data_IF_757024750323
#
_entry.id   IF_757024750323
#
_cell.length_a   1.000
_cell.length_b   1.000
_cell.length_c   1.000
_cell.angle_alpha   90.00
_cell.angle_beta   90.00
_cell.angle_gamma   90.00
#
_symmetry.space_group_name_H-M   'P 1'
#
loop_
_entity.id
_entity.type
_entity.pdbx_description
1 polymer ?
#
# COMPACT_ATOMS: atom_id res chain seq x y z
N UNK A 1 0.83 51.96 51.34
CA UNK A 1 -0.50 51.96 52.20
C UNK A 1 -1.52 50.85 51.61
N UNK A 2 -1.84 49.76 51.95
CA UNK A 2 -2.99 49.34 51.85
C UNK A 2 -3.60 49.00 50.45
N UNK A 3 -4.03 48.01 49.70
CA UNK A 3 -4.52 46.36 50.23
C UNK A 3 -4.57 45.11 49.19
N UNK A 4 -3.97 44.56 48.87
CA UNK A 4 -3.87 43.33 48.07
C UNK A 4 -5.07 42.74 48.17
N UNK A 5 -6.64 42.39 47.59
CA UNK A 5 -7.48 41.30 48.10
C UNK A 5 -7.59 39.85 47.05
N UNK A 6 -7.14 38.86 47.22
CA UNK A 6 -8.28 37.61 47.66
C UNK A 6 -8.24 37.03 46.30
N UNK A 7 -8.56 35.95 45.98
CA UNK A 7 -8.09 34.69 46.66
C UNK A 7 -8.87 33.44 45.30
N UNK A 8 -8.09 32.12 44.89
CA UNK A 8 -8.17 30.91 44.83
C UNK A 8 -6.88 30.20 44.68
N UNK A 9 -6.76 30.26 46.40
CA UNK A 9 -6.82 28.74 46.59
C UNK A 9 -5.81 26.93 46.09
N UNK A 10 -4.74 26.73 46.09
CA UNK A 10 -4.24 25.76 46.36
C UNK A 10 -4.13 25.67 47.92
N UNK A 11 -5.06 24.14 48.02
CA UNK A 11 -4.98 23.53 49.14
C UNK A 11 -4.18 21.80 49.29
N UNK A 12 -3.44 21.80 49.48
CA UNK A 12 -2.22 20.70 50.02
C UNK A 12 -3.39 19.93 50.71
N UNK A 13 -3.98 18.71 50.61
CA UNK A 13 -3.76 17.48 52.24
C UNK A 13 -3.01 15.99 51.60
N UNK A 14 -1.54 16.77 52.27
CA UNK A 14 -0.60 15.71 52.31
C UNK A 14 -0.81 14.66 53.53
N UNK A 15 -1.85 13.80 53.05
CA UNK A 15 -2.30 12.67 54.31
C UNK A 15 -1.10 11.86 54.07
N UNK A 16 0.41 11.99 55.22
CA UNK A 16 1.40 10.93 54.83
C UNK A 16 0.23 9.57 55.98
N UNK A 17 -0.04 8.71 54.86
CA UNK A 17 -1.06 7.29 55.45
C UNK A 17 0.67 6.50 55.95
N UNK A 18 1.14 6.32 57.23
CA UNK A 18 1.94 5.16 57.29
C UNK A 18 1.71 4.05 56.92
N UNK A 19 2.56 3.52 55.93
CA UNK A 19 1.26 2.29 55.58
C UNK A 19 1.70 1.24 56.68
N UNK A 20 1.18 0.78 57.70
CA UNK A 20 1.10 -0.18 58.35
C UNK A 20 1.87 -1.63 57.88
N UNK A 21 2.89 -2.02 58.65
CA UNK A 21 4.00 -3.20 58.51
C UNK A 21 2.98 -4.63 57.74
N UNK A 22 2.95 -4.74 56.21
CA UNK A 22 1.95 -5.78 55.71
C UNK A 22 3.37 -6.91 55.74
N UNK A 23 3.22 -8.17 56.61
CA UNK A 23 4.00 -9.00 56.89
C UNK A 23 5.02 -9.56 55.28
N UNK A 24 4.12 -9.36 54.53
CA UNK A 24 4.95 -9.87 53.10
C UNK A 24 5.04 -9.09 51.69
N UNK A 25 5.41 -7.76 52.60
CA UNK A 25 6.01 -6.59 51.68
C UNK A 25 7.26 -6.78 50.98
N UNK A 26 7.14 -7.48 50.02
CA UNK A 26 8.60 -7.80 48.98
C UNK A 26 9.04 -6.35 48.51
N UNK A 27 9.95 -6.00 48.91
CA UNK A 27 10.63 -4.91 48.41
C UNK A 27 10.84 -4.79 47.08
N UNK A 28 11.55 -3.55 46.44
CA UNK A 28 11.43 -3.51 44.92
C UNK A 28 12.53 -4.39 44.40
N UNK A 29 13.62 -4.35 45.29
CA UNK A 29 14.93 -4.78 45.47
C UNK A 29 15.08 -6.39 44.54
N UNK A 30 13.65 -7.26 45.04
CA UNK A 30 13.53 -8.35 44.77
C UNK A 30 13.04 -8.50 43.28
N UNK A 31 13.11 -7.62 42.76
CA UNK A 31 12.66 -7.88 41.47
C UNK A 31 13.94 -6.95 40.53
N UNK A 32 15.15 -6.95 41.32
CA UNK A 32 16.46 -6.37 40.77
C UNK A 32 16.32 -7.85 39.63
N UNK A 33 16.05 -7.40 37.93
CA UNK A 33 16.44 -8.60 37.30
C UNK A 33 18.27 -7.77 36.96
N UNK A 34 18.93 -8.25 38.00
CA UNK A 34 20.35 -8.84 38.10
C UNK A 34 21.02 -9.13 36.23
N UNK A 35 21.70 -7.94 36.00
CA UNK A 35 22.08 -8.20 34.67
C UNK A 35 23.23 -8.30 35.29
N UNK A 36 23.18 -10.18 35.28
CA UNK A 36 24.92 -11.01 35.52
C UNK A 36 25.65 -10.90 34.30
N UNK A 37 26.54 -9.70 34.26
CA UNK A 37 27.43 -10.57 32.71
C UNK A 37 27.98 -11.64 32.59
N UNK A 38 28.52 -12.32 33.58
CA UNK A 38 28.71 -13.60 33.25
C UNK A 38 27.55 -14.67 32.95
N UNK A 39 26.80 -14.50 32.94
CA UNK A 39 25.69 -15.21 32.57
C UNK A 39 24.95 -15.24 30.97
N UNK A 40 25.38 -16.44 30.29
CA UNK A 40 24.53 -16.33 28.93
C UNK A 40 23.36 -16.09 28.40
N UNK A 41 22.94 -14.85 28.01
CA UNK A 41 22.21 -13.94 28.00
C UNK A 41 22.32 -13.05 26.91
N UNK A 42 20.92 -12.54 25.84
CA UNK A 42 20.77 -11.75 25.07
C UNK A 42 20.13 -11.04 24.87
N UNK A 43 20.41 -9.58 24.93
CA UNK A 43 19.40 -8.44 25.14
C UNK A 43 19.50 -7.47 23.67
N UNK A 44 18.38 -6.97 23.28
CA UNK A 44 16.80 -7.21 23.81
C UNK A 44 16.51 -9.21 23.42
N UNK A 45 15.78 -9.60 24.28
CA UNK A 45 15.04 -10.61 23.62
C UNK A 45 14.05 -10.47 22.42
N UNK A 46 13.60 -9.36 22.21
CA UNK A 46 12.36 -9.16 21.49
C UNK A 46 12.64 -8.14 20.81
N UNK A 47 12.84 -7.33 19.27
CA UNK A 47 12.48 -5.78 18.63
C UNK A 47 11.38 -6.06 17.89
N UNK A 48 11.03 -4.93 17.77
CA UNK A 48 9.86 -4.17 16.66
C UNK A 48 10.31 -3.61 15.95
N UNK A 49 10.99 -4.11 14.54
CA UNK A 49 10.99 -3.37 13.61
C UNK A 49 9.81 -2.54 12.91
N UNK A 50 10.60 -1.54 12.05
CA UNK A 50 9.08 -0.39 11.40
C UNK A 50 9.21 -1.32 9.49
N UNK A 51 8.19 -0.95 8.93
CA UNK A 51 8.39 -1.40 7.76
C UNK A 51 9.37 -0.67 6.89
N UNK A 52 10.17 0.09 6.85
CA UNK A 52 11.02 0.61 6.26
C UNK A 52 12.62 -0.31 6.26
N UNK A 53 12.16 -1.31 7.71
CA UNK A 53 13.75 -1.92 8.19
C UNK A 53 14.68 -1.41 8.76
N UNK A 54 15.23 -1.30 8.81
CA UNK A 54 16.57 -0.69 9.60
C UNK A 54 17.90 -1.97 10.23
N UNK A 55 18.89 -0.91 10.78
CA UNK A 55 19.76 -2.06 11.63
C UNK A 55 20.02 -2.01 13.15
N UNK A 56 19.96 -2.68 13.95
CA UNK A 56 20.14 -2.49 15.95
C UNK A 56 21.19 -4.10 16.18
N UNK A 57 21.66 -3.35 17.42
CA UNK A 57 22.41 -4.52 17.74
C UNK A 57 21.49 -5.28 19.09
N UNK A 58 22.12 -6.93 19.27
CA UNK A 58 21.88 -7.55 19.92
C UNK A 58 23.09 -7.53 20.77
N UNK A 59 23.24 -7.52 22.14
CA UNK A 59 23.92 -7.90 23.44
C UNK A 59 23.87 -8.86 23.68
N UNK A 60 24.96 -10.34 23.50
CA UNK A 60 25.70 -11.60 24.00
C UNK A 60 26.08 -10.64 25.41
N UNK A 61 25.97 -11.63 26.33
CA UNK A 61 26.46 -11.62 27.82
C UNK A 61 26.99 -13.02 27.83
N UNK A 62 28.13 -13.23 29.10
CA UNK A 62 28.72 -14.49 28.91
C UNK A 62 29.73 -14.38 28.54
N UNK A 63 30.64 -15.80 29.16
CA UNK A 63 32.25 -15.85 28.88
C UNK A 63 32.36 -16.98 28.18
N UNK A 64 31.10 -17.94 27.83
CA UNK A 64 31.32 -19.00 26.45
C UNK A 64 31.50 -18.29 25.39
N UNK A 65 31.89 -19.73 24.23
CA UNK A 65 31.48 -18.94 22.95
C UNK A 65 30.07 -19.60 22.91
N UNK A 66 29.43 -19.01 21.17
CA UNK A 66 28.39 -19.27 20.94
C UNK A 66 27.71 -18.77 19.15
N UNK A 67 26.97 -19.89 19.01
CA UNK A 67 26.34 -19.84 17.47
C UNK A 67 24.92 -19.38 17.77
N UNK A 68 24.49 -18.74 16.37
CA UNK A 68 23.56 -18.17 15.67
C UNK A 68 22.82 -18.97 14.62
N UNK A 69 21.50 -19.66 15.10
CA UNK A 69 20.65 -19.67 13.72
C UNK A 69 19.51 -19.13 13.62
N UNK A 70 18.84 -18.78 12.67
CA UNK A 70 17.75 -18.24 12.50
C UNK A 70 16.79 -19.08 11.86
N UNK A 71 15.76 -19.19 12.71
CA UNK A 71 14.64 -20.38 12.63
C UNK A 71 13.42 -19.46 12.65
N UNK A 72 12.13 -20.34 12.40
CA UNK A 72 10.69 -20.04 12.80
C UNK A 72 10.14 -18.93 11.82
N UNK A 73 10.91 -18.74 10.67
CA UNK A 73 10.41 -17.29 9.85
C UNK A 73 8.94 -17.69 9.32
N UNK A 74 7.96 -16.78 9.39
CA UNK A 74 6.77 -17.21 8.57
C UNK A 74 6.55 -15.99 7.25
N UNK A 75 7.73 -15.75 6.77
CA UNK A 75 7.80 -15.05 5.81
C UNK A 75 8.79 -15.84 4.38
N UNK A 76 8.25 -16.17 3.51
CA UNK A 76 9.12 -17.02 2.16
C UNK A 76 10.18 -16.13 1.51
N UNK A 77 10.17 -14.49 2.10
CA UNK A 77 11.28 -13.41 1.62
C UNK A 77 12.65 -14.16 2.20
N UNK A 78 13.73 -14.13 0.83
CA UNK A 78 15.00 -14.80 1.37
C UNK A 78 15.80 -13.28 1.95
N UNK A 79 16.33 -13.58 3.01
CA UNK A 79 17.35 -12.72 3.41
C UNK A 79 16.67 -11.35 3.93
N UNK A 80 15.69 -11.81 4.79
CA UNK A 80 15.08 -10.18 4.97
C UNK A 80 15.31 -9.99 6.32
N UNK A 81 16.10 -10.79 6.56
CA UNK A 81 16.40 -10.70 7.67
C UNK A 81 17.98 -11.30 8.57
N UNK A 82 19.08 -10.95 8.59
CA UNK A 82 20.42 -10.95 8.65
C UNK A 82 20.97 -10.29 9.45
N UNK A 83 22.23 -11.34 9.70
CA UNK A 83 23.44 -11.05 10.82
C UNK A 83 24.50 -10.43 10.36
N UNK A 84 25.53 -9.46 11.01
CA UNK A 84 26.79 -9.55 11.01
C UNK A 84 27.90 -10.82 11.02
N UNK A 85 27.50 -11.75 11.91
CA UNK A 85 28.26 -13.02 12.50
C UNK A 85 27.17 -13.87 12.64
N UNK A 86 27.57 -15.61 12.76
CA UNK A 86 26.93 -16.28 13.02
C UNK A 86 26.96 -17.24 14.67
N UNK A 87 28.33 -16.42 14.48
CA UNK A 87 29.34 -16.82 15.99
C UNK A 87 30.30 -15.80 16.97
N UNK A 88 30.65 -16.38 17.55
CA UNK A 88 31.29 -15.31 18.91
C UNK A 88 31.60 -16.36 19.82
N UNK A 89 32.61 -14.83 20.51
CA UNK A 89 33.48 -15.75 21.96
C UNK A 89 33.28 -14.88 22.97
N UNK A 90 32.47 -15.12 24.09
CA UNK A 90 32.28 -13.97 25.30
C UNK A 90 30.93 -13.48 24.89
N UNK A 91 31.38 -11.69 25.69
CA UNK A 91 30.53 -10.89 25.46
C UNK A 91 30.74 -10.25 24.08
N UNK A 92 29.60 -10.04 23.43
CA UNK A 92 29.71 -9.22 22.37
C UNK A 92 28.52 -8.69 21.87
N UNK A 93 28.48 -8.41 20.91
CA UNK A 93 27.63 -7.24 19.90
C UNK A 93 27.34 -7.85 18.54
N UNK A 94 26.24 -8.66 18.03
CA UNK A 94 25.61 -8.70 16.49
C UNK A 94 24.69 -7.79 16.31
N UNK A 95 25.35 -7.27 14.80
CA UNK A 95 24.39 -6.58 14.34
C UNK A 95 23.15 -6.94 13.50
N UNK A 96 21.57 -6.97 13.34
CA UNK A 96 21.17 -7.29 12.92
C UNK A 96 20.73 -5.91 11.76
N UNK A 97 20.16 -6.99 10.56
CA UNK A 97 20.02 -5.92 9.26
C UNK A 97 18.33 -6.64 8.96
N UNK A 98 17.47 -6.29 9.03
CA UNK A 98 16.12 -6.29 8.39
C UNK A 98 15.90 -5.17 7.25
N UNK A 99 15.47 -5.98 5.78
CA UNK A 99 14.98 -5.44 4.92
C UNK A 99 13.70 -4.46 4.95
N UNK A 100 13.53 -3.86 4.14
CA UNK A 100 12.20 -3.17 3.39
C UNK A 100 11.21 -4.36 3.75
N UNK A 101 9.94 -4.50 4.55
CA UNK A 101 8.65 -5.37 4.08
C UNK A 101 8.02 -4.70 3.03
N UNK A 102 7.30 -5.75 2.20
CA UNK A 102 6.80 -5.52 0.83
C UNK A 102 5.13 -5.55 1.45
N UNK A 103 5.08 -6.19 2.90
CA UNK A 103 3.83 -6.81 3.42
C UNK A 103 3.18 -5.64 3.44
N UNK A 104 1.62 -5.50 3.21
CA UNK A 104 0.60 -4.52 3.82
C UNK A 104 -0.51 -4.94 4.67
N UNK A 105 -0.47 -6.32 4.66
CA UNK A 105 -1.40 -7.19 5.55
C UNK A 105 -0.63 -8.26 6.36
N UNK A 106 0.44 -8.30 6.56
CA UNK A 106 1.16 -9.65 7.05
C UNK A 106 2.52 -8.65 7.95
N UNK A 107 2.60 -9.03 8.70
CA UNK A 107 3.89 -9.13 9.97
C UNK A 107 4.74 -9.57 9.76
N UNK A 108 5.82 -9.89 9.34
CA UNK A 108 6.94 -10.97 9.67
C UNK A 108 7.34 -11.38 10.77
N UNK A 109 8.05 -12.19 11.04
CA UNK A 109 8.64 -12.09 12.34
C UNK A 109 9.57 -13.73 12.12
N UNK A 110 10.64 -13.73 12.52
CA UNK A 110 11.87 -15.00 12.78
C UNK A 110 12.35 -15.01 14.30
N UNK A 111 12.75 -16.03 14.61
CA UNK A 111 13.46 -16.13 15.76
C UNK A 111 15.21 -16.42 15.45
N UNK A 112 15.84 -15.81 16.26
CA UNK A 112 17.75 -15.52 16.21
C UNK A 112 17.50 -17.06 17.08
N UNK A 113 18.15 -17.85 16.93
CA UNK A 113 18.40 -18.66 18.47
C UNK A 113 19.92 -18.59 18.77
N UNK A 114 20.47 -18.34 19.72
CA UNK A 114 22.02 -17.95 20.39
C UNK A 114 22.09 -19.47 21.01
N UNK A 115 23.06 -20.17 20.62
CA UNK A 115 23.30 -21.15 21.40
C UNK A 115 24.90 -21.53 21.58
N UNK A 116 25.45 -21.81 23.06
CA UNK A 116 26.16 -21.75 23.58
C UNK A 116 26.88 -23.00 23.64
N UNK A 117 28.04 -23.23 23.49
CA UNK A 117 29.43 -24.28 23.02
C UNK A 117 29.03 -25.50 23.54
N UNK A 118 28.54 -25.69 24.20
CA UNK A 118 28.04 -26.86 25.12
C UNK A 118 26.90 -27.49 24.93
N UNK A 119 26.03 -26.65 24.23
CA UNK A 119 24.44 -27.06 23.88
C UNK A 119 23.78 -27.41 24.36
N UNK A 120 23.88 -26.88 26.19
CA UNK A 120 23.21 -26.56 26.91
C UNK A 120 21.89 -25.76 27.63
N UNK A 121 22.23 -24.44 27.27
CA UNK A 121 21.50 -23.39 26.48
C UNK A 121 21.49 -22.50 25.74
N UNK A 122 20.00 -22.46 25.44
CA UNK A 122 19.37 -21.81 24.01
C UNK A 122 18.48 -20.53 24.23
N UNK A 123 19.11 -19.13 24.22
CA UNK A 123 18.47 -17.73 24.52
C UNK A 123 18.00 -17.64 22.76
N UNK A 124 16.68 -17.09 23.12
CA UNK A 124 15.80 -16.78 22.03
C UNK A 124 16.03 -14.75 21.63
N UNK A 125 16.04 -14.27 20.20
CA UNK A 125 15.28 -13.37 20.35
C UNK A 125 14.56 -13.20 19.06
N UNK A 126 13.60 -12.72 19.34
CA UNK A 126 12.40 -12.69 18.17
C UNK A 126 12.19 -11.10 17.00
N UNK A 127 12.79 -10.93 16.17
CA UNK A 127 12.45 -10.23 15.01
C UNK A 127 10.73 -10.27 15.18
N UNK A 128 10.16 -9.25 15.26
CA UNK A 128 8.92 -9.08 14.47
C UNK A 128 8.61 -7.35 13.78
N UNK A 129 8.69 -7.43 11.91
CA UNK A 129 8.71 -6.53 11.40
C UNK A 129 7.18 -5.69 10.89
N UNK A 130 7.33 -4.73 10.99
CA UNK A 130 5.28 -4.25 10.74
C UNK A 130 5.21 -4.76 9.55
N UNK A 131 3.92 -4.21 8.90
CA UNK A 131 3.18 -4.53 7.57
C UNK A 131 3.77 -2.50 7.41
N UNK A 132 3.97 -2.45 5.82
CA UNK A 132 3.65 -1.39 5.36
C UNK A 132 2.23 -0.50 5.52
N UNK A 133 2.16 0.90 5.88
CA UNK A 133 1.50 1.63 5.60
C UNK A 133 0.51 2.08 4.47
N UNK A 134 -0.49 2.52 4.38
CA UNK A 134 -0.94 2.76 2.82
C UNK A 134 -0.64 4.53 2.83
N UNK A 135 -0.07 5.25 1.73
CA UNK A 135 0.32 6.47 1.83
C UNK A 135 -1.07 7.19 1.20
N UNK A 136 -0.71 8.49 1.65
CA UNK A 136 -2.01 9.44 1.66
C UNK A 136 -3.33 9.38 0.50
N UNK A 137 -2.62 8.78 -0.53
CA UNK A 137 -3.24 8.43 -2.24
C UNK A 137 -3.38 6.72 -2.35
N UNK A 138 -3.36 5.87 -1.52
CA UNK A 138 -3.28 4.45 -1.17
C UNK A 138 -4.69 3.81 -1.14
N UNK A 139 -5.44 3.04 -1.71
CA UNK A 139 -6.33 2.27 -0.79
C UNK A 139 -6.08 0.63 -1.39
N UNK A 140 -6.11 -0.34 -0.48
CA UNK A 140 -6.10 -1.45 -0.91
C UNK A 140 -7.16 -2.15 -1.17
N UNK A 141 -7.29 -2.80 -2.18
CA UNK A 141 -8.63 -3.99 -2.88
C UNK A 141 -8.05 -5.00 -3.54
N UNK A 142 -8.80 -5.89 -3.03
CA UNK A 142 -8.32 -7.44 -3.45
C UNK A 142 -6.76 -8.23 -3.53
N UNK A 143 -6.26 -7.36 -2.50
CA UNK A 143 -4.54 -7.53 -2.23
C UNK A 143 -3.65 -6.64 -3.24
N UNK A 144 -4.34 -5.47 -3.77
CA UNK A 144 -3.67 -4.57 -4.59
C UNK A 144 -3.71 -3.45 -4.22
N UNK A 145 -2.97 -2.76 -4.07
CA UNK A 145 -2.88 -1.08 -3.94
C UNK A 145 -3.42 -0.32 -5.07
N UNK A 146 -4.46 0.39 -4.87
CA UNK A 146 -4.74 1.04 -5.82
C UNK A 146 -4.43 2.60 -5.70
N UNK A 147 -4.40 3.81 -6.67
CA UNK A 147 -4.23 4.74 -6.22
C UNK A 147 -5.53 5.23 -6.02
N UNK A 148 -5.84 6.52 -5.27
CA UNK A 148 -6.92 7.43 -4.87
C UNK A 148 -7.35 8.64 -6.63
N UNK A 149 -5.78 8.05 -7.54
CA UNK A 149 -6.03 9.18 -8.27
C UNK A 149 -5.83 8.95 -9.85
N UNK A 150 -6.17 9.59 -10.39
CA UNK A 150 -5.89 9.16 -11.76
C UNK A 150 -4.36 9.64 -12.61
N UNK A 151 -3.76 9.42 -13.69
CA UNK A 151 -2.91 9.75 -14.38
C UNK A 151 -2.97 11.32 -14.89
N UNK A 152 -2.70 12.33 -14.12
CA UNK A 152 -2.65 13.19 -15.13
C UNK A 152 -1.53 13.60 -16.21
N UNK A 153 -0.60 14.16 -16.33
CA UNK A 153 0.78 13.94 -17.03
C UNK A 153 1.94 13.09 -16.98
N UNK A 154 2.06 12.40 -17.37
CA UNK A 154 3.02 11.14 -17.91
C UNK A 154 4.32 11.59 -16.58
N UNK A 155 3.91 10.26 -15.67
CA UNK A 155 4.69 10.48 -14.52
C UNK A 155 4.10 11.23 -12.90
N UNK A 156 2.55 11.66 -13.36
CA UNK A 156 1.92 12.26 -12.29
C UNK A 156 0.78 11.98 -11.93
N UNK A 157 0.30 12.03 -10.86
CA UNK A 157 -1.42 12.04 -10.69
C UNK A 157 -2.02 13.37 -10.98
N UNK A 158 -3.12 13.24 -10.81
CA UNK A 158 -3.98 14.32 -10.96
C UNK A 158 -4.23 14.89 -9.07
N UNK A 159 -4.83 15.97 -9.09
CA UNK A 159 -5.16 16.90 -7.61
C UNK A 159 -5.98 16.11 -6.83
N UNK A 160 -7.21 15.32 -7.86
CA UNK A 160 -8.56 15.46 -7.07
C UNK A 160 -9.02 13.92 -7.67
N UNK A 161 -9.95 13.29 -6.82
CA UNK A 161 -10.10 11.33 -6.99
C UNK A 161 -10.80 11.70 -8.41
N UNK A 162 -11.84 12.55 -8.20
CA UNK A 162 -13.05 12.72 -9.78
C UNK A 162 -12.49 13.08 -10.91
N UNK A 163 -11.30 13.73 -11.05
CA UNK A 163 -10.74 14.06 -12.30
C UNK A 163 -10.42 12.97 -13.14
N UNK A 164 -10.75 13.16 -14.07
CA UNK A 164 -10.15 12.15 -15.44
C UNK A 164 -8.84 11.92 -15.49
N UNK A 165 -7.83 13.33 -15.61
CA UNK A 165 -6.50 13.26 -16.13
C UNK A 165 -6.55 13.60 -17.07
N UNK A 166 -5.45 12.95 -17.47
CA UNK A 166 -5.39 13.00 -19.25
C UNK A 166 -5.51 11.14 -19.56
N UNK A 167 -5.88 11.17 -21.48
CA UNK A 167 -6.12 9.86 -21.64
C UNK A 167 -4.68 9.58 -22.66
N UNK A 168 -4.58 7.94 -22.25
CA UNK A 168 -3.93 7.56 -23.20
C UNK A 168 -4.56 6.13 -24.09
N UNK A 169 -3.49 6.37 -25.00
CA UNK A 169 -3.13 5.00 -26.06
C UNK A 169 -2.74 4.00 -25.52
N UNK A 170 -2.94 2.84 -26.05
CA UNK A 170 -2.21 2.04 -25.21
C UNK A 170 -1.14 1.37 -25.49
N UNK A 171 0.06 1.00 -24.65
CA UNK A 171 1.42 1.08 -24.93
C UNK A 171 2.11 2.24 -25.38
N UNK A 172 1.39 3.54 -24.74
CA UNK A 172 2.27 4.83 -24.74
C UNK A 172 2.08 5.90 -23.93
N UNK A 173 3.20 6.24 -23.65
CA UNK A 173 3.86 7.08 -22.34
C UNK A 173 3.14 8.47 -22.98
N UNK A 174 3.00 9.34 -23.94
CA UNK A 174 2.26 10.35 -23.92
C UNK A 174 0.65 10.38 -23.94
N UNK A 175 0.44 11.20 -23.12
CA UNK A 175 -1.16 11.62 -22.69
C UNK A 175 -1.66 12.48 -23.19
N UNK A 176 -3.31 12.70 -23.44
CA UNK A 176 -3.61 13.65 -24.06
C UNK A 176 -4.97 14.24 -22.92
N UNK A 177 -5.07 15.36 -22.86
CA UNK A 177 -5.73 16.39 -22.00
C UNK A 177 -6.93 15.58 -22.30
N UNK A 178 -8.61 15.51 -20.89
CA UNK A 178 -9.66 15.05 -21.18
C UNK A 178 -10.56 16.23 -21.59
N UNK A 179 -10.58 16.16 -22.57
CA UNK A 179 -11.48 17.44 -23.38
C UNK A 179 -12.66 17.02 -24.49
N UNK A 180 -13.61 17.78 -24.89
CA UNK A 180 -14.68 17.15 -25.92
C UNK A 180 -13.96 17.24 -27.31
N UNK A 181 -12.80 17.82 -27.82
CA UNK A 181 -11.82 18.01 -28.78
C UNK A 181 -11.02 17.92 -28.44
N UNK A 182 -9.71 17.50 -29.09
CA UNK A 182 -8.62 17.44 -28.34
C UNK A 182 -7.29 17.19 -30.24
N UNK A 183 -7.20 17.64 -31.37
CA UNK A 183 -6.97 17.89 -32.60
C UNK A 183 -5.71 17.67 -32.73
N UNK A 184 -4.67 17.16 -31.35
CA UNK A 184 -3.41 16.67 -31.57
C UNK A 184 -3.36 15.23 -31.31
N UNK A 185 -4.31 14.91 -30.89
CA UNK A 185 -4.45 13.42 -30.98
C UNK A 185 -4.64 12.27 -32.14
N UNK A 186 -5.46 13.30 -33.38
CA UNK A 186 -5.13 12.54 -34.42
C UNK A 186 -4.18 12.13 -35.44
N UNK A 187 -3.42 13.01 -35.28
CA UNK A 187 -1.70 12.88 -35.99
C UNK A 187 -1.17 11.38 -35.16
N UNK A 188 -1.23 11.37 -33.86
CA UNK A 188 -0.74 9.90 -32.96
C UNK A 188 -1.49 8.95 -33.32
N UNK A 189 -3.21 9.30 -33.24
CA UNK A 189 -4.47 7.67 -33.42
C UNK A 189 -3.59 7.28 -35.04
N UNK A 190 -3.18 8.44 -36.31
CA UNK A 190 -3.32 7.74 -38.02
C UNK A 190 -2.42 7.02 -37.94
N UNK A 191 -1.27 7.23 -36.88
CA UNK A 191 0.35 6.23 -36.79
C UNK A 191 0.20 5.27 -35.80
N UNK A 192 -0.89 5.16 -35.50
CA UNK A 192 -0.86 3.85 -34.51
C UNK A 192 -0.31 2.93 -35.18
N UNK A 193 0.11 1.74 -34.88
CA UNK A 193 0.81 0.67 -35.30
C UNK A 193 0.09 -0.53 -34.41
N UNK A 194 -0.53 -1.27 -34.57
CA UNK A 194 -0.90 -2.50 -34.07
C UNK A 194 -0.37 -3.45 -33.43
N UNK A 195 1.04 -3.80 -33.47
CA UNK A 195 2.08 -4.93 -33.35
C UNK A 195 3.05 -4.76 -32.49
N UNK A 196 2.68 -3.54 -31.29
CA UNK A 196 3.63 -3.03 -30.37
C UNK A 196 2.97 -4.23 -29.37
N UNK A 197 4.25 -4.65 -28.69
CA UNK A 197 3.89 -5.41 -27.19
C UNK A 197 3.92 -4.78 -26.48
N UNK A 198 2.68 -5.07 -25.84
CA UNK A 198 1.99 -4.74 -24.39
C UNK A 198 2.74 -4.01 -23.67
N UNK A 199 2.36 -2.89 -22.72
CA UNK A 199 3.23 -2.74 -21.33
C UNK A 199 4.38 -3.48 -20.64
N UNK A 200 3.34 -4.86 -20.44
CA UNK A 200 3.82 -5.72 -19.80
C UNK A 200 5.29 -6.25 -20.78
N UNK A 201 4.89 -6.34 -21.96
CA UNK A 201 6.06 -7.26 -22.77
C UNK A 201 6.95 -6.04 -23.14
N UNK A 202 7.13 -5.24 -23.10
CA UNK A 202 7.95 -3.75 -22.98
C UNK A 202 8.70 -3.73 -21.85
N UNK A 203 8.48 -4.18 -20.77
CA UNK A 203 9.19 -4.27 -19.31
C UNK A 203 8.33 -2.50 -18.91
N UNK A 204 7.34 -2.18 -19.05
CA UNK A 204 7.11 -0.96 -18.47
C UNK A 204 7.34 -0.10 -18.97
N UNK A 205 8.34 0.20 -20.10
CA UNK A 205 9.02 1.48 -20.67
C UNK A 205 8.08 2.41 -20.80
N UNK A 206 6.85 2.38 -21.24
CA UNK A 206 6.22 3.18 -22.29
C UNK A 206 4.88 3.48 -20.65
N UNK A 207 5.16 2.88 -19.55
CA UNK A 207 4.14 3.26 -18.66
C UNK A 207 4.16 4.64 -18.26
N UNK A 208 2.89 5.41 -18.30
CA UNK A 208 2.73 6.84 -17.84
C UNK A 208 2.44 7.05 -15.80
N UNK A 209 2.08 5.46 -15.75
CA UNK A 209 2.09 5.80 -14.43
C UNK A 209 3.02 6.46 -13.70
N UNK A 210 3.25 7.14 -12.57
CA UNK A 210 4.19 7.78 -11.31
C UNK A 210 5.28 6.55 -11.63
N UNK A 211 6.47 7.10 -10.94
CA UNK A 211 7.75 5.71 -10.18
C UNK A 211 6.47 5.41 -9.26
N UNK A 212 7.52 3.86 -8.81
CA UNK A 212 6.87 3.18 -8.08
C UNK A 212 5.27 2.37 -8.15
N UNK A 213 4.63 2.77 -9.39
CA UNK A 213 3.39 2.30 -9.93
C UNK A 213 3.57 1.77 -10.77
N UNK A 214 2.41 1.23 -11.51
CA UNK A 214 2.15 0.83 -12.83
C UNK A 214 0.60 0.34 -13.43
N UNK A 215 0.56 0.34 -14.50
CA UNK A 215 -1.02 0.70 -15.27
C UNK A 215 -1.16 -1.39 -14.58
N UNK A 216 -2.48 -1.19 -13.93
CA UNK A 216 -3.62 -2.37 -13.71
C UNK A 216 -3.42 -3.47 -15.15
N UNK A 217 -3.20 -4.91 -15.19
CA UNK A 217 -4.12 -5.83 -15.78
C UNK A 217 -5.02 -6.08 -15.89
N UNK A 218 -5.66 -6.04 -17.19
CA UNK A 218 -6.83 -6.69 -17.42
C UNK A 218 -7.92 -7.61 -16.02
N UNK A 219 -7.04 -8.34 -15.59
CA UNK A 219 -7.38 -9.32 -14.35
C UNK A 219 -8.01 -8.25 -13.46
N UNK A 220 -6.81 -7.89 -12.96
CA UNK A 220 -6.90 -6.77 -11.91
C UNK A 220 -8.00 -5.62 -11.92
N UNK A 221 -8.05 -5.05 -12.89
CA UNK A 221 -9.56 -4.21 -13.65
C UNK A 221 -11.13 -4.88 -13.75
N UNK A 222 -10.98 -5.94 -14.04
CA UNK A 222 -12.02 -7.24 -14.11
C UNK A 222 -12.03 -7.68 -12.23
N UNK A 223 -11.32 -7.39 -11.74
CA UNK A 223 -10.50 -7.90 -9.96
C UNK A 223 -12.22 -6.90 -9.20
N UNK A 224 -11.77 -5.76 -10.04
CA UNK A 224 -12.37 -3.98 -8.74
C UNK A 224 -14.16 -4.42 -9.52
N UNK A 225 -14.32 -4.18 -10.74
CA UNK A 225 -15.06 -3.81 -12.05
C UNK A 225 -15.96 -4.85 -12.42
N UNK A 226 -15.93 -6.09 -12.58
CA UNK A 226 -16.93 -7.54 -12.68
C UNK A 226 -16.65 -7.56 -14.25
N UNK A 227 -17.12 -8.69 -14.94
CA UNK A 227 -16.89 -8.95 -16.60
C UNK A 227 -17.95 -8.37 -17.62
N UNK A 228 -19.36 -8.04 -16.65
CA UNK A 228 -20.47 -8.07 -17.35
C UNK A 228 -21.64 -7.19 -16.40
N UNK A 229 -22.86 -6.92 -16.95
CA UNK A 229 -23.79 -6.40 -16.10
C UNK A 229 -23.95 -7.04 -15.15
N UNK A 230 -24.59 -8.10 -15.37
CA UNK A 230 -24.87 -9.10 -14.28
C UNK A 230 -23.18 -8.98 -13.32
N UNK A 231 -22.57 -9.23 -13.47
CA UNK A 231 -20.96 -9.82 -12.57
C UNK A 231 -20.49 -8.12 -12.26
N UNK A 232 -21.06 -7.33 -12.61
CA UNK A 232 -20.68 -5.90 -12.50
C UNK A 232 -20.84 -5.50 -10.45
N UNK A 233 -19.00 -5.19 -9.74
CA UNK A 233 -18.37 -5.32 -8.69
C UNK A 233 -18.56 -3.51 -8.15
N UNK A 234 -18.50 -2.87 -8.92
CA UNK A 234 -18.66 -1.60 -8.85
C UNK A 234 -20.15 -1.30 -8.88
N UNK A 235 -20.35 0.12 -8.10
CA UNK A 235 -22.11 0.65 -7.62
C UNK A 235 -21.40 2.20 -8.85
N UNK A 236 -22.39 2.53 -9.34
CA UNK A 236 -22.52 3.70 -10.06
C UNK A 236 -23.51 4.79 -8.89
N UNK A 237 -22.54 6.13 -9.54
CA UNK A 237 -22.38 6.92 -8.15
C UNK A 237 -23.19 8.47 -9.16
N UNK A 238 -24.27 9.02 -9.37
CA UNK A 238 -24.53 10.27 -9.48
C UNK A 238 -23.81 11.43 -8.96
N UNK A 239 -23.31 12.39 -9.79
CA UNK A 239 -23.03 13.84 -9.23
C UNK A 239 -23.94 14.13 -8.49
N UNK A 240 -23.70 14.47 -7.01
CA UNK A 240 -24.43 15.35 -6.12
C UNK A 240 -23.94 16.10 -5.53
N UNK A 241 -24.48 17.12 -4.59
CA UNK A 241 -23.60 18.20 -3.52
C UNK A 241 -23.71 17.33 -2.22
N UNK A 242 -24.38 16.16 -2.30
CA UNK A 242 -24.34 15.14 -0.81
C UNK A 242 -23.66 14.09 -0.61
N UNK A 243 -22.60 13.95 -1.85
CA UNK A 243 -21.22 13.30 -2.19
C UNK A 243 -20.54 14.19 -2.81
N UNK A 244 -20.31 15.28 -2.96
CA UNK A 244 -19.23 15.75 -2.93
C UNK A 244 -18.22 15.61 -4.69
N UNK A 245 -18.89 14.75 -5.23
CA UNK A 245 -18.17 13.94 -6.46
C UNK A 245 -18.88 15.62 -7.65
N UNK A 246 -17.29 15.89 -8.30
CA UNK A 246 -17.33 16.80 -9.75
C UNK A 246 -18.04 15.95 -10.52
N UNK A 247 -18.13 15.32 -10.91
CA UNK A 247 -18.90 13.82 -11.99
C UNK A 247 -19.45 12.78 -11.32
N UNK A 248 -20.11 11.92 -12.23
CA UNK A 248 -20.90 10.73 -12.14
C UNK A 248 -19.97 9.87 -12.16
N UNK A 249 -20.01 8.33 -11.73
CA UNK A 249 -18.62 7.58 -11.78
C UNK A 249 -19.11 6.27 -11.12
N UNK A 250 -18.14 5.58 -10.87
CA UNK A 250 -18.19 3.95 -10.40
C UNK A 250 -17.42 4.24 -8.93
N UNK A 251 -17.95 4.09 -8.49
CA UNK A 251 -17.58 3.76 -6.57
C UNK A 251 -16.94 2.20 -6.25
N UNK A 252 -15.36 1.33 -6.21
CA UNK A 252 -15.10 0.47 -6.52
C UNK A 252 -14.37 0.04 -5.08
N UNK A 253 -14.49 -1.55 -4.98
CA UNK A 253 -13.65 -1.62 -3.27
C UNK A 253 -15.00 -1.53 -2.12
N UNK A 254 -15.83 -1.21 -2.18
CA UNK A 254 -16.89 -0.75 -1.10
C UNK A 254 -18.04 -1.63 -1.78
N UNK A 255 -19.08 -2.21 -0.60
CA UNK A 255 -20.08 -3.58 -0.94
C UNK A 255 -21.32 -2.16 -0.96
N UNK A 256 -21.91 -2.66 -2.25
CA UNK A 256 -23.18 -2.01 -2.54
C UNK A 256 -24.13 -1.42 -1.21
N UNK A 257 -24.46 -3.12 -0.16
CA UNK A 257 -25.18 -1.91 0.87
C UNK A 257 -24.39 -0.51 1.39
N UNK A 258 -23.13 -0.58 1.22
CA UNK A 258 -22.38 1.06 1.95
C UNK A 258 -22.36 2.08 0.86
N UNK A 259 -22.45 1.86 -0.23
CA UNK A 259 -22.56 2.66 -1.30
C UNK A 259 -23.14 4.35 -1.42
N UNK A 260 -24.70 3.98 -0.82
CA UNK A 260 -25.35 5.04 -0.26
C UNK A 260 -24.74 6.21 0.79
N UNK A 261 -23.72 6.00 1.55
CA UNK A 261 -23.14 6.34 2.70
C UNK A 261 -21.35 7.34 1.97
N UNK A 262 -21.31 6.71 0.71
CA UNK A 262 -20.26 7.03 0.23
C UNK A 262 -20.11 8.40 -0.22
N UNK A 263 -18.86 9.43 0.66
CA UNK A 263 -18.86 10.75 0.11
C UNK A 263 -17.25 11.01 -0.50
N UNK A 264 -17.24 11.71 -1.63
CA UNK A 264 -15.22 12.17 -1.46
C UNK A 264 -14.36 11.92 -0.38
N UNK A 265 -15.13 12.63 0.76
CA UNK A 265 -14.28 12.70 1.69
C UNK A 265 -14.17 11.75 2.78
N UNK A 266 -14.99 10.85 3.13
CA UNK A 266 -14.56 9.36 3.25
C UNK A 266 -14.42 8.24 2.31
N UNK A 267 -14.69 8.54 1.03
CA UNK A 267 -14.48 6.50 0.65
C UNK A 267 -12.73 5.91 0.86
N UNK A 268 -11.73 7.12 0.74
CA UNK A 268 -11.04 6.28 1.09
C UNK A 268 -10.93 5.45 2.32
N UNK A 269 -11.17 6.23 3.31
CA UNK A 269 -11.52 5.39 4.89
C UNK A 269 -12.36 4.52 4.96
N UNK A 270 -13.22 4.29 3.82
CA UNK A 270 -14.10 3.02 3.39
C UNK A 270 -13.43 1.82 3.07
N UNK A 271 -12.49 1.96 2.08
CA UNK A 271 -11.59 1.38 1.09
C UNK A 271 -11.81 1.31 -0.23
N UNK A 272 -12.34 2.53 -0.44
CA UNK A 272 -13.00 2.19 -1.63
C UNK A 272 -11.94 3.74 -2.68
N UNK A 273 -12.42 3.68 -4.06
CA UNK A 273 -11.65 4.40 -4.96
C UNK A 273 -13.21 4.83 -5.76
N UNK A 274 -12.72 5.81 -6.17
CA UNK A 274 -13.89 6.79 -7.49
C UNK A 274 -13.32 6.41 -9.00
N UNK A 275 -13.99 6.16 -9.84
CA UNK A 275 -13.48 5.98 -11.26
C UNK A 275 -15.00 7.22 -12.07
N UNK A 276 -14.39 7.94 -12.48
CA UNK A 276 -14.84 9.03 -13.40
C UNK A 276 -15.35 8.57 -14.20
N UNK A 277 -16.55 8.94 -14.78
CA UNK A 277 -17.29 8.72 -16.09
C UNK A 277 -16.39 9.66 -17.17
N UNK A 278 -15.18 8.85 -17.82
CA UNK A 278 -14.86 9.30 -19.23
C UNK A 278 -14.56 9.34 -20.73
N UNK A 279 -15.42 8.13 -20.84
CA UNK A 279 -15.48 7.92 -22.55
C UNK A 279 -14.16 7.90 -23.03
N UNK A 280 -13.52 8.34 -24.38
CA UNK A 280 -12.36 7.46 -24.70
C UNK A 280 -12.18 9.03 -26.13
N UNK A 281 -11.26 9.44 -26.39
CA UNK A 281 -10.87 9.90 -27.96
C UNK A 281 -10.64 9.10 -28.92
N UNK A 282 -11.05 9.65 -30.22
CA UNK A 282 -11.50 8.72 -31.11
C UNK A 282 -10.21 9.03 -32.39
N UNK A 283 -10.27 9.07 -33.83
CA UNK A 283 -9.31 9.40 -34.90
C UNK A 283 -9.30 10.73 -34.83
N UNK A 284 -10.19 11.73 -34.83
CA UNK A 284 -10.20 13.00 -34.79
C UNK A 284 -10.16 13.58 -33.95
N UNK A 285 -9.81 12.80 -32.61
CA UNK A 285 -9.35 13.17 -31.26
C UNK A 285 -10.43 14.13 -30.73
N UNK A 286 -11.93 13.81 -30.99
CA UNK A 286 -12.92 13.61 -30.33
C UNK A 286 -13.27 12.48 -29.47
N UNK A 287 -13.95 13.63 -28.11
CA UNK A 287 -14.02 12.53 -27.16
C UNK A 287 -15.70 11.67 -27.60
N UNK A 288 -15.39 10.53 -27.40
CA UNK A 288 -16.78 9.47 -27.87
C UNK A 288 -17.25 8.69 -26.39
N UNK A 289 -18.49 8.41 -26.61
CA UNK A 289 -19.37 7.48 -25.32
C UNK A 289 -18.61 8.06 -23.84
N UNK A 290 -18.92 9.68 -24.01
CA UNK A 290 -18.78 10.06 -22.36
C UNK A 290 -19.45 9.82 -21.44
N UNK A 291 -20.46 8.70 -21.78
CA UNK A 291 -21.99 8.07 -20.84
C UNK A 291 -21.49 7.01 -20.19
N UNK A 292 -19.84 6.49 -20.42
CA UNK A 292 -19.46 5.13 -20.07
C UNK A 292 -17.94 6.04 -18.95
N UNK A 293 -17.84 5.07 -18.30
CA UNK A 293 -16.71 5.00 -17.12
C UNK A 293 -15.26 3.91 -18.06
N UNK A 294 -14.39 4.45 -18.73
CA UNK A 294 -13.67 3.83 -19.07
C UNK A 294 -11.63 3.58 -18.83
N UNK A 295 -11.47 2.56 -18.69
CA UNK A 295 -9.70 2.50 -18.01
C UNK A 295 -8.89 1.87 -18.76
N UNK A 296 -7.74 2.20 -18.94
CA UNK A 296 -7.04 1.21 -20.13
C UNK A 296 -6.16 -0.02 -18.60
N UNK A 297 -5.68 -0.67 -19.21
CA UNK A 297 -5.54 -1.69 -18.58
C UNK A 297 -4.19 -2.14 -18.98
N UNK A 298 -3.01 -2.84 -18.97
CA UNK A 298 -2.13 -2.97 -19.44
C UNK A 298 -2.00 -4.42 -20.41
N UNK A 299 -2.98 -5.52 -20.60
CA UNK A 299 -2.77 -6.74 -21.12
C UNK A 299 -3.72 -6.46 -22.72
N UNK A 300 -3.00 -6.80 -23.49
CA UNK A 300 -3.48 -6.78 -25.23
C UNK A 300 -3.91 -8.07 -24.71
N UNK A 301 -5.27 -8.29 -25.99
CA UNK A 301 -5.46 -9.82 -26.04
C UNK A 301 -5.07 -10.13 -27.79
N UNK A 302 -4.96 -8.93 -28.82
CA UNK A 302 -4.25 -9.32 -30.05
C UNK A 302 -3.79 -8.24 -30.44
N UNK A 303 -3.71 -7.72 -31.99
CA UNK A 303 -2.91 -6.95 -32.51
C UNK A 303 -3.61 -5.83 -32.00
N UNK A 304 -4.90 -5.79 -32.58
CA UNK A 304 -6.15 -4.11 -32.50
C UNK A 304 -6.83 -4.10 -31.65
N UNK A 305 -7.04 -5.26 -30.53
CA UNK A 305 -8.07 -5.02 -29.54
C UNK A 305 -7.14 -5.78 -27.35
N UNK A 306 -8.35 -5.56 -26.71
CA UNK A 306 -7.50 -5.59 -25.53
C UNK A 306 -6.75 -3.99 -24.80
N UNK A 307 -6.69 -4.18 -23.90
CA UNK A 307 -6.06 -2.95 -22.98
C UNK A 307 -6.81 -1.76 -22.71
N UNK A 308 -8.69 -2.23 -22.60
CA UNK A 308 -9.55 -1.41 -22.44
C UNK A 308 -10.67 -1.89 -21.26
N UNK A 309 -10.87 -1.67 -19.84
CA UNK A 309 -12.71 -1.60 -19.80
C UNK A 309 -13.21 -0.48 -19.84
N UNK A 310 -14.71 -0.82 -20.35
CA UNK A 310 -15.55 -0.07 -20.28
C UNK A 310 -16.81 -0.56 -19.75
N UNK A 311 -17.64 0.64 -19.73
CA UNK A 311 -18.86 0.16 -19.11
C UNK A 311 -20.04 0.99 -17.88
N UNK A 312 -21.07 1.12 -17.63
CA UNK A 312 -21.93 1.68 -17.00
C UNK A 312 -22.74 0.73 -16.34
N UNK A 313 -24.03 1.18 -16.00
CA UNK A 313 -24.88 0.23 -15.23
C UNK A 313 -26.35 -0.82 -16.16
N UNK A 314 -26.08 -0.63 -17.36
CA UNK A 314 -26.48 -0.90 -18.71
C UNK A 314 -25.93 -1.90 -19.59
N UNK A 315 -24.26 -1.37 -19.91
CA UNK A 315 -23.61 -2.27 -20.61
C UNK A 315 -21.97 -2.21 -19.86
N UNK A 316 -21.36 -3.09 -20.25
CA UNK A 316 -20.45 -3.98 -20.13
C UNK A 316 -19.10 -4.30 -21.00
N UNK A 317 -18.43 -3.63 -21.85
CA UNK A 317 -17.00 -4.58 -21.99
C UNK A 317 -15.87 -4.26 -21.60
N UNK A 318 -15.46 -5.29 -20.96
CA UNK A 318 -14.13 -5.59 -19.65
C UNK A 318 -12.96 -5.78 -20.64
N UNK A 319 -12.99 -5.97 -22.06
CA UNK A 319 -11.83 -6.58 -22.53
C UNK A 319 -11.80 -5.23 -23.89
N UNK A 320 -13.08 -4.48 -24.20
CA UNK A 320 -12.84 -3.87 -25.68
C UNK A 320 -12.81 -4.12 -26.80
N UNK A 321 -13.92 -5.45 -26.88
CA UNK A 321 -14.42 -6.26 -28.23
C UNK A 321 -14.69 -5.89 -29.09
N UNK A 322 -15.69 -4.88 -28.80
CA UNK A 322 -16.37 -3.59 -29.81
C UNK A 322 -15.28 -2.31 -30.08
N UNK A 323 -15.50 -1.64 -28.83
CA UNK A 323 -15.28 -0.51 -28.79
C UNK A 323 -13.83 0.25 -27.68
N UNK A 324 -13.36 -1.13 -27.80
CA UNK A 324 -12.04 -0.77 -26.80
C UNK A 324 -10.65 -1.22 -27.21
N UNK A 325 -10.54 -0.17 -29.13
CA UNK A 325 -9.56 -0.65 -30.07
C UNK A 325 -8.45 -0.06 -29.45
N UNK A 326 -7.36 -0.62 -29.12
CA UNK A 326 -6.07 -0.39 -28.64
C UNK A 326 -5.56 1.61 -29.24
N UNK A 327 -5.92 1.67 -30.40
CA UNK A 327 -5.40 2.99 -30.96
C UNK A 327 -6.13 4.31 -30.16
N UNK A 328 -7.55 4.18 -29.41
CA UNK A 328 -8.35 5.19 -29.04
C UNK A 328 -7.51 5.60 -27.46
N UNK A 329 -7.86 6.51 -26.85
CA UNK A 329 -7.26 7.04 -25.95
C UNK A 329 -8.25 6.64 -24.35
N UNK A 330 -7.63 6.37 -23.50
CA UNK A 330 -8.82 6.60 -22.19
C UNK A 330 -7.77 6.91 -20.84
N UNK A 331 -8.18 7.28 -19.68
CA UNK A 331 -8.11 7.24 -17.91
C UNK A 331 -7.09 5.91 -18.08
N UNK A 332 -6.22 6.47 -16.75
CA UNK A 332 -5.26 5.42 -16.28
C UNK A 332 -5.52 5.91 -14.97
N UNK A 333 -5.79 4.58 -14.06
CA UNK A 333 -5.76 4.02 -12.54
C UNK A 333 -4.76 3.29 -12.28
N UNK A 334 -3.78 4.10 -11.28
CA UNK A 334 -2.23 3.01 -11.47
C UNK A 334 -3.03 2.02 -10.22
N UNK A 335 -1.83 1.17 -9.86
CA UNK A 335 -1.78 -0.20 -9.13
C UNK A 335 -0.19 0.11 -8.59
N UNK A 336 0.03 0.06 -7.69
CA UNK A 336 1.46 0.07 -7.16
C UNK A 336 2.30 -1.22 -7.62
N UNK A 337 3.60 -0.85 -7.64
CA UNK A 337 4.30 -2.08 -8.15
C UNK A 337 5.02 -2.73 -6.71
N UNK A 338 4.62 -3.55 -6.13
CA UNK A 338 4.85 -4.49 -4.97
C UNK A 338 5.16 -5.45 -5.37
N UNK A 339 6.31 -6.19 -4.63
CA UNK A 339 6.34 -7.48 -4.52
C UNK A 339 5.73 -8.04 -3.25
N UNK A 340 4.46 -8.66 -3.52
CA UNK A 340 3.73 -9.25 -2.21
C UNK A 340 4.29 -10.87 -2.02
N UNK A 341 5.28 -10.67 -0.39
CA UNK A 341 5.52 -11.58 0.44
C UNK A 341 4.34 -11.92 0.96
N UNK A 342 4.19 -13.85 1.47
CA UNK A 342 3.36 -14.40 1.36
C UNK A 342 3.16 -14.41 2.69
#
# INVERSE_FOLDING_TARGET
>A
MRTIKYFLTALALLTIASCEEYPNYIEDSDFIIEQNSSLFAVYPIAQAVPADGGSYKIKVNGGESWTISLTESNSSAKDWCTVDKTSGSGAGEVTVTVTQSTSFVKNRSLILEFTNADKTKTMKHKVVQATLSLGEDEVMINGLIWSTKNVAAPGTFTNDIDEVGYCYQFNRKQGFPFANSVPEFAPVYSSYTPSESGWIDNAWTNDPCPEGWRVPTGAEVNGIMGESVAGLKASWVSKSEKNGFARNGFVAGIDKAAVSSVTKGNIKSMGGIFLPQSGWLTEGGVLDRAWLVTLRTATSLNDNMGGMWLGNTGYVDCWGWGDGQKKRAAMVRCVKKITIED
#
